data_IF_453013518018
#
_entry.id   IF_453013518018
#
_cell.length_a   1.000
_cell.length_b   1.000
_cell.length_c   1.000
_cell.angle_alpha   90.00
_cell.angle_beta   90.00
_cell.angle_gamma   90.00
#
_symmetry.space_group_name_H-M   'P 1'
#
loop_
_entity.id
_entity.type
_entity.pdbx_description
1 polymer ?
#
# COMPACT_ATOMS: atom_id res chain seq x y z
N UNK A 1 33.05 35.14 -48.65
CA UNK A 1 32.08 34.13 -48.93
C UNK A 1 31.13 34.96 -49.17
N UNK A 2 30.61 34.08 -49.82
CA UNK A 2 29.25 34.60 -51.19
C UNK A 2 28.45 35.17 -49.97
N UNK A 3 27.39 35.91 -49.82
CA UNK A 3 25.88 36.12 -49.46
C UNK A 3 25.04 35.25 -49.04
N UNK A 4 25.34 34.07 -50.20
CA UNK A 4 24.59 33.00 -49.92
C UNK A 4 24.86 31.79 -48.46
N UNK A 5 26.36 32.04 -48.36
CA UNK A 5 26.35 31.26 -47.61
C UNK A 5 26.79 31.51 -46.16
N UNK A 6 26.60 33.23 -46.07
CA UNK A 6 26.36 33.80 -44.74
C UNK A 6 24.55 32.97 -44.14
N UNK A 7 23.64 33.35 -45.00
CA UNK A 7 22.16 32.56 -45.09
C UNK A 7 22.23 31.32 -44.13
N UNK A 8 22.86 30.23 -44.95
CA UNK A 8 23.29 29.02 -44.25
C UNK A 8 24.11 28.88 -43.38
N UNK A 9 24.89 29.53 -43.12
CA UNK A 9 25.74 30.06 -41.80
C UNK A 9 24.63 30.09 -40.33
N UNK A 10 23.96 30.89 -40.70
CA UNK A 10 23.03 31.63 -39.97
C UNK A 10 21.97 30.23 -39.30
N UNK A 11 21.18 29.29 -40.33
CA UNK A 11 20.95 28.18 -40.04
C UNK A 11 20.78 27.45 -39.25
N UNK A 12 22.22 27.19 -39.42
CA UNK A 12 23.09 25.59 -39.32
C UNK A 12 23.56 26.20 -37.27
N UNK A 13 23.72 28.02 -37.39
CA UNK A 13 24.00 28.17 -35.96
C UNK A 13 22.45 28.03 -35.06
N UNK A 14 21.46 28.83 -35.78
CA UNK A 14 20.25 28.79 -35.33
C UNK A 14 19.98 27.37 -34.89
N UNK A 15 20.17 26.22 -35.81
CA UNK A 15 20.05 25.02 -35.23
C UNK A 15 20.69 24.29 -34.23
N UNK A 16 22.18 24.57 -34.18
CA UNK A 16 22.60 24.15 -33.12
C UNK A 16 22.76 24.48 -31.64
N UNK A 17 22.28 25.87 -31.75
CA UNK A 17 21.44 26.98 -30.35
C UNK A 17 20.19 25.89 -30.03
N UNK A 18 19.17 25.34 -31.11
CA UNK A 18 17.93 24.99 -30.48
C UNK A 18 18.40 23.47 -29.62
N UNK A 19 19.12 22.82 -30.59
CA UNK A 19 19.58 21.69 -29.79
C UNK A 19 20.77 21.64 -29.05
N UNK A 20 21.05 22.80 -28.69
CA UNK A 20 21.84 23.00 -26.81
C UNK A 20 20.60 23.32 -25.92
N UNK A 21 19.95 23.94 -26.44
CA UNK A 21 18.52 24.40 -25.42
C UNK A 21 17.87 23.22 -25.64
N UNK A 22 17.66 22.58 -25.83
CA UNK A 22 17.19 20.85 -25.74
C UNK A 22 17.79 20.37 -25.13
N UNK A 23 19.46 20.80 -25.18
CA UNK A 23 19.86 19.20 -23.66
C UNK A 23 19.68 19.86 -22.64
N UNK A 24 20.19 21.44 -21.95
CA UNK A 24 20.23 21.88 -21.18
C UNK A 24 18.69 21.78 -20.40
N UNK A 25 17.81 21.95 -20.96
CA UNK A 25 16.33 21.81 -20.79
C UNK A 25 16.03 20.15 -20.24
N UNK A 26 16.39 19.47 -21.27
CA UNK A 26 16.88 18.19 -20.26
C UNK A 26 17.89 17.53 -19.10
N UNK A 27 18.57 18.33 -19.09
CA UNK A 27 19.54 18.11 -18.12
C UNK A 27 19.12 18.66 -16.39
N UNK A 28 18.26 19.82 -17.10
CA UNK A 28 17.65 20.57 -15.98
C UNK A 28 16.62 19.68 -15.21
N UNK A 29 16.17 19.30 -16.29
CA UNK A 29 14.84 18.26 -15.97
C UNK A 29 15.22 16.80 -15.23
N UNK A 30 16.22 16.16 -15.34
CA UNK A 30 16.95 15.18 -14.81
C UNK A 30 17.46 15.53 -13.83
N UNK A 31 18.37 17.24 -13.13
CA UNK A 31 18.40 17.36 -11.99
C UNK A 31 17.40 17.38 -10.92
N UNK A 32 16.35 17.91 -11.67
CA UNK A 32 15.41 18.01 -10.70
C UNK A 32 14.64 16.85 -9.88
N UNK A 33 14.54 15.31 -11.28
CA UNK A 33 13.87 14.40 -10.62
C UNK A 33 14.89 13.94 -9.76
N UNK A 34 16.66 13.88 -10.14
CA UNK A 34 17.18 13.40 -8.95
C UNK A 34 17.23 14.07 -7.86
N UNK A 35 17.16 15.78 -7.46
CA UNK A 35 16.62 16.13 -6.20
C UNK A 35 15.70 15.96 -5.48
N UNK A 36 14.26 15.78 -6.35
CA UNK A 36 13.30 15.02 -5.90
C UNK A 36 13.53 13.40 -5.40
N UNK A 37 13.91 12.49 -6.04
CA UNK A 37 14.44 11.14 -5.65
C UNK A 37 15.84 11.07 -4.54
N UNK A 38 16.49 11.94 -4.16
CA UNK A 38 17.36 12.24 -3.00
C UNK A 38 16.88 12.54 -2.00
N UNK A 39 15.48 13.36 -1.69
CA UNK A 39 14.83 13.69 -0.88
C UNK A 39 14.14 12.12 -0.41
N UNK A 40 14.64 10.98 -0.45
CA UNK A 40 14.21 9.49 -0.63
C UNK A 40 14.14 9.14 0.52
N UNK A 41 12.55 8.98 0.14
CA UNK A 41 11.91 7.51 1.12
C UNK A 41 11.81 7.77 2.28
N UNK A 42 12.46 8.48 3.41
CA UNK A 42 12.55 8.44 4.77
C UNK A 42 11.96 9.84 4.95
N UNK A 43 12.06 10.49 4.98
CA UNK A 43 11.43 11.26 4.69
C UNK A 43 9.74 11.26 4.24
N UNK A 44 9.16 10.66 3.51
CA UNK A 44 8.45 10.31 3.34
C UNK A 44 7.73 9.01 4.28
N UNK A 45 8.68 8.97 5.22
CA UNK A 45 7.60 8.18 6.43
C UNK A 45 7.58 8.86 7.28
N UNK A 46 8.51 9.44 7.58
CA UNK A 46 8.54 10.30 9.01
C UNK A 46 7.09 11.57 9.14
N UNK A 47 7.43 12.30 8.16
CA UNK A 47 6.36 13.73 8.07
C UNK A 47 4.86 12.78 7.96
N UNK A 48 4.52 11.71 7.56
CA UNK A 48 3.50 10.89 7.21
C UNK A 48 3.12 10.85 8.97
N UNK A 49 3.89 10.47 9.88
CA UNK A 49 3.88 9.55 11.14
C UNK A 49 3.73 11.46 11.78
N UNK A 50 4.37 12.68 12.13
CA UNK A 50 4.75 13.56 12.31
C UNK A 50 3.26 14.37 12.83
N UNK A 51 2.37 14.08 11.76
CA UNK A 51 0.73 15.02 10.99
C UNK A 51 0.07 13.53 11.70
N UNK A 52 -0.34 12.82 11.91
CA UNK A 52 -1.18 11.84 12.49
C UNK A 52 -0.61 11.94 13.78
N UNK A 53 0.09 11.92 13.77
CA UNK A 53 0.61 11.86 15.53
C UNK A 53 -0.14 13.10 16.22
N UNK A 54 0.15 14.21 15.64
CA UNK A 54 -0.46 15.49 16.52
C UNK A 54 -2.02 15.81 15.94
N UNK A 55 -2.39 15.09 15.18
CA UNK A 55 -4.29 14.86 14.84
C UNK A 55 -4.92 13.67 16.48
N UNK A 56 -4.12 13.19 16.49
CA UNK A 56 -4.28 11.66 17.80
C UNK A 56 -4.21 12.23 18.86
N UNK A 57 -3.10 13.32 19.34
CA UNK A 57 -2.53 13.73 20.50
C UNK A 57 -3.42 14.98 21.16
N UNK A 58 -3.75 15.65 19.48
CA UNK A 58 -5.25 16.78 20.02
C UNK A 58 -6.50 16.39 20.14
N UNK A 59 -6.57 14.94 19.59
CA UNK A 59 -8.27 14.05 19.90
C UNK A 59 -8.11 13.98 21.08
N UNK A 60 -6.54 13.52 21.70
CA UNK A 60 -6.14 12.54 23.01
C UNK A 60 -6.47 12.94 24.47
N UNK A 61 -5.99 14.49 24.30
CA UNK A 61 -6.15 16.03 25.49
C UNK A 61 -7.40 15.71 26.46
N UNK A 62 -7.16 15.10 27.30
CA UNK A 62 -8.25 15.56 28.49
C UNK A 62 -8.69 13.78 29.08
N UNK A 63 -9.91 13.29 30.40
CA UNK A 63 -9.93 12.46 30.63
C UNK A 63 -11.29 11.48 28.93
N UNK A 64 -9.90 10.63 28.35
CA UNK A 64 -10.70 10.08 27.42
C UNK A 64 -10.69 8.24 27.81
N UNK A 65 -11.46 7.57 27.71
CA UNK A 65 -12.18 6.18 27.73
C UNK A 65 -10.51 5.25 27.05
N UNK A 66 -10.74 4.11 27.26
CA UNK A 66 -9.92 3.18 26.57
C UNK A 66 -10.20 2.94 25.34
N UNK A 67 -11.55 3.32 25.36
CA UNK A 67 -12.91 2.71 23.84
C UNK A 67 -12.59 4.42 23.09
N UNK A 68 -12.39 5.11 23.54
CA UNK A 68 -12.38 6.25 23.27
C UNK A 68 -11.31 6.68 22.11
N UNK A 69 -9.78 6.33 22.73
CA UNK A 69 -8.52 6.14 22.09
C UNK A 69 -8.55 5.12 20.97
N UNK A 70 -9.42 3.57 21.06
CA UNK A 70 -9.17 3.58 20.31
C UNK A 70 -10.14 3.37 18.83
N UNK A 71 -11.04 4.00 18.96
CA UNK A 71 -11.86 4.79 18.46
C UNK A 71 -11.31 6.23 17.52
N UNK A 72 -10.46 6.64 18.49
CA UNK A 72 -9.56 7.84 17.38
C UNK A 72 -8.87 6.93 16.81
N UNK A 73 -7.73 6.25 17.32
CA UNK A 73 -7.06 5.54 16.24
C UNK A 73 -7.49 4.88 15.18
N UNK A 74 -8.63 4.01 15.10
CA UNK A 74 -9.07 3.21 14.12
C UNK A 74 -9.78 4.69 13.41
N UNK A 75 -10.48 5.85 13.41
CA UNK A 75 -11.00 6.71 12.17
C UNK A 75 -9.38 7.40 12.04
N UNK A 76 -8.46 7.76 12.58
CA UNK A 76 -7.49 8.67 11.64
C UNK A 76 -6.63 6.93 10.56
N UNK A 77 -6.93 5.86 11.27
CA UNK A 77 -6.21 4.96 10.07
C UNK A 77 -7.05 4.96 8.76
N UNK A 78 -8.27 4.86 9.58
CA UNK A 78 -9.59 4.75 8.05
C UNK A 78 -9.66 6.23 7.31
N UNK A 79 -9.49 7.25 7.60
CA UNK A 79 -9.61 8.30 6.74
C UNK A 79 -8.48 8.53 6.05
N UNK A 80 -7.34 8.04 6.70
CA UNK A 80 -6.04 7.97 5.63
C UNK A 80 -6.28 6.68 4.72
N UNK A 81 -6.76 5.40 5.20
CA UNK A 81 -6.88 4.49 3.82
C UNK A 81 -7.73 5.11 2.94
N UNK A 82 -8.45 5.93 3.25
CA UNK A 82 -9.44 6.82 2.44
C UNK A 82 -9.40 7.68 1.53
N UNK A 83 -7.94 8.29 2.19
CA UNK A 83 -7.38 9.59 1.23
C UNK A 83 -6.18 9.38 0.46
N UNK A 84 -5.95 8.16 0.68
CA UNK A 84 -5.02 7.15 -0.25
C UNK A 84 -5.38 6.54 -1.07
N UNK A 85 -6.22 6.13 -0.93
CA UNK A 85 -7.56 5.63 -1.93
C UNK A 85 -8.51 6.77 -3.47
N UNK A 86 -8.24 7.68 -2.51
CA UNK A 86 -8.40 8.97 -3.36
C UNK A 86 -6.92 9.31 -4.38
N UNK A 87 -6.50 9.57 -3.62
CA UNK A 87 -5.35 9.95 -4.13
C UNK A 87 -4.19 9.67 -5.48
N UNK A 88 -5.04 7.99 -5.60
CA UNK A 88 -4.31 6.91 -6.54
C UNK A 88 -5.64 7.22 -6.93
N UNK A 89 -6.96 7.63 -7.15
CA UNK A 89 -7.91 7.64 -7.85
C UNK A 89 -8.05 9.12 -8.47
N UNK A 90 -7.73 10.08 -8.04
CA UNK A 90 -7.31 11.27 -8.14
C UNK A 90 -6.03 11.25 -9.76
N UNK A 91 -4.81 10.55 -9.28
CA UNK A 91 -3.72 10.67 -10.17
C UNK A 91 -4.19 10.14 -11.58
N UNK A 92 -5.17 8.74 -11.47
CA UNK A 92 -5.57 7.87 -12.28
C UNK A 92 -6.70 8.76 -13.17
N UNK A 93 -7.46 9.59 -12.64
CA UNK A 93 -8.32 10.37 -13.48
C UNK A 93 -7.97 11.52 -14.02
N UNK A 94 -6.92 12.52 -13.79
CA UNK A 94 -6.49 13.52 -14.19
C UNK A 94 -5.63 13.15 -15.64
N UNK A 95 -4.78 11.53 -15.55
CA UNK A 95 -4.05 11.63 -16.39
C UNK A 95 -5.48 10.88 -17.82
N UNK A 96 -6.40 10.81 -17.63
CA UNK A 96 -7.28 10.51 -18.57
C UNK A 96 -8.18 11.81 -19.07
N UNK A 97 -8.48 12.53 -17.94
CA UNK A 97 -9.54 14.08 -18.76
C UNK A 97 -8.49 14.66 -19.37
N UNK A 98 -7.18 15.02 -19.37
CA UNK A 98 -5.95 15.30 -20.23
C UNK A 98 -5.87 14.73 -21.52
N UNK A 99 -5.71 13.13 -21.47
CA UNK A 99 -5.65 12.72 -23.23
C UNK A 99 -7.26 12.62 -24.00
N UNK A 100 -7.93 13.20 -23.07
CA UNK A 100 -9.74 13.09 -23.77
C UNK A 100 -9.95 14.13 -24.46
N UNK A 101 -9.61 15.50 -23.80
CA UNK A 101 -9.57 16.79 -24.35
C UNK A 101 -8.79 16.78 -25.82
N UNK A 102 -7.50 16.22 -25.86
CA UNK A 102 -6.64 16.13 -26.77
C UNK A 102 -7.43 15.24 -27.89
N UNK A 103 -7.69 14.27 -27.92
CA UNK A 103 -8.43 13.35 -29.40
C UNK A 103 -9.82 13.92 -29.65
N UNK A 104 -10.63 14.93 -28.80
CA UNK A 104 -11.80 15.48 -29.47
C UNK A 104 -11.61 16.54 -30.23
N UNK A 105 -10.83 17.20 -30.71
CA UNK A 105 -10.59 18.55 -31.45
C UNK A 105 -9.77 17.17 -32.55
N UNK A 106 -9.08 16.50 -32.63
CA UNK A 106 -8.44 16.06 -33.81
C UNK A 106 -9.32 15.32 -35.03
N UNK A 107 -10.67 14.48 -34.00
CA UNK A 107 -10.94 13.85 -34.93
C UNK A 107 -12.72 14.40 -35.41
N UNK A 108 -12.89 15.65 -34.92
CA UNK A 108 -14.17 16.32 -35.55
C UNK A 108 -13.91 16.61 -36.96
N UNK A 109 -12.49 16.57 -37.23
CA UNK A 109 -12.00 17.45 -38.69
C UNK A 109 -11.69 16.05 -39.79
N UNK A 110 -12.27 14.42 -39.48
CA UNK A 110 -11.80 13.44 -40.25
C UNK A 110 -13.02 12.40 -40.08
N UNK A 111 -13.81 13.02 -39.96
CA UNK A 111 -15.27 12.15 -39.76
C UNK A 111 -16.51 12.27 -40.96
N UNK A 112 -16.02 13.04 -41.70
CA UNK A 112 -17.01 13.43 -43.32
C UNK A 112 -17.13 12.37 -44.45
N UNK A 113 -16.18 11.50 -44.01
CA UNK A 113 -15.57 10.07 -45.36
C UNK A 113 -16.18 9.16 -44.46
N UNK A 114 -17.33 8.78 -44.42
CA UNK A 114 -18.13 7.43 -44.76
C UNK A 114 -17.23 5.96 -44.92
N UNK A 115 -17.21 5.03 -44.04
CA UNK A 115 -16.96 4.05 -44.05
C UNK A 115 -17.62 3.19 -43.02
N UNK A 116 -18.75 2.86 -43.32
CA UNK A 116 -19.90 1.90 -41.85
C UNK A 116 -18.95 0.50 -41.91
N UNK A 117 -18.63 0.56 -40.76
CA UNK A 117 -18.00 -1.11 -39.98
C UNK A 117 -19.12 -1.65 -39.51
N UNK A 118 -19.87 -2.73 -39.80
CA UNK A 118 -20.80 -3.47 -39.22
C UNK A 118 -20.10 -4.27 -38.16
N UNK A 119 -20.80 -3.58 -36.99
CA UNK A 119 -20.74 -4.44 -35.69
C UNK A 119 -21.66 -3.63 -34.49
N UNK A 120 -22.87 -4.03 -35.41
CA UNK A 120 -24.38 -3.59 -34.62
C UNK A 120 -24.06 -4.99 -33.42
N UNK A 121 -24.29 -4.42 -32.48
CA UNK A 121 -24.42 -5.45 -30.93
C UNK A 121 -26.18 -6.27 -30.84
N UNK A 122 -25.99 -7.04 -31.45
CA UNK A 122 -27.41 -8.04 -30.81
C UNK A 122 -27.23 -7.89 -29.54
N UNK A 123 -27.84 -7.37 -29.17
CA UNK A 123 -28.69 -7.05 -27.22
C UNK A 123 -29.63 -7.87 -27.46
N UNK A 124 -28.83 -9.21 -26.23
CA UNK A 124 -29.39 -9.82 -26.06
C UNK A 124 -29.56 -10.36 -24.29
N UNK A 125 -30.21 -9.25 -23.47
CA UNK A 125 -30.45 -9.25 -22.21
C UNK A 125 -30.16 -10.75 -22.04
N UNK A 126 -29.42 -11.22 -20.79
CA UNK A 126 -29.32 -12.35 -19.80
C UNK A 126 -28.83 -11.99 -18.24
N UNK A 127 -29.46 -11.67 -17.41
CA UNK A 127 -29.26 -11.43 -15.85
C UNK A 127 -28.44 -12.70 -15.27
N UNK A 128 -27.83 -13.32 -14.38
CA UNK A 128 -27.63 -13.99 -13.54
C UNK A 128 -26.43 -15.09 -14.23
N UNK A 129 -25.66 -15.40 -14.01
CA UNK A 129 -24.44 -16.19 -13.88
C UNK A 129 -22.80 -15.78 -13.74
N UNK A 130 -22.52 -15.50 -12.52
CA UNK A 130 -20.97 -15.23 -12.19
C UNK A 130 -20.23 -17.41 -12.29
N UNK A 131 -20.15 -17.51 -13.34
CA UNK A 131 -19.79 -18.81 -13.84
C UNK A 131 -18.04 -18.53 -13.80
N UNK A 132 -17.62 -19.50 -12.83
CA UNK A 132 -15.98 -19.15 -12.81
C UNK A 132 -15.45 -19.22 -14.06
N UNK A 133 -14.56 -18.63 -14.12
CA UNK A 133 -13.89 -17.76 -15.50
C UNK A 133 -12.39 -18.76 -15.14
N UNK A 134 -12.46 -20.22 -15.63
CA UNK A 134 -11.25 -20.83 -16.43
C UNK A 134 -10.33 -20.60 -16.59
N UNK A 135 -9.02 -19.85 -15.66
CA UNK A 135 -7.59 -19.85 -15.83
C UNK A 135 -7.29 -20.29 -17.74
N UNK A 136 -7.21 -18.91 -18.50
CA UNK A 136 -7.34 -19.03 -19.99
C UNK A 136 -5.30 -19.52 -19.96
N UNK A 137 -4.69 -21.00 -19.98
CA UNK A 137 -3.42 -20.69 -20.21
C UNK A 137 -2.96 -19.75 -21.28
N UNK A 138 -1.89 -19.09 -21.20
CA UNK A 138 -1.58 -18.16 -21.97
C UNK A 138 -0.31 -18.82 -23.25
N UNK A 139 -0.87 -18.98 -24.08
CA UNK A 139 -0.59 -19.67 -25.12
C UNK A 139 -0.07 -18.79 -26.20
N UNK A 140 1.45 -18.17 -26.47
CA UNK A 140 1.45 -17.32 -27.58
C UNK A 140 1.95 -16.13 -27.00
N UNK A 141 2.07 -15.87 -25.74
CA UNK A 141 2.32 -14.83 -24.84
C UNK A 141 4.20 -14.91 -24.41
N UNK A 142 5.29 -13.98 -24.56
CA UNK A 142 6.57 -14.13 -24.30
C UNK A 142 6.32 -14.53 -22.74
N UNK A 143 7.21 -15.65 -22.26
CA UNK A 143 7.02 -15.69 -20.86
C UNK A 143 8.21 -14.52 -19.90
N UNK A 144 8.87 -13.84 -21.08
CA UNK A 144 9.71 -12.71 -20.26
C UNK A 144 8.92 -11.94 -19.57
N UNK A 145 7.83 -11.80 -20.31
CA UNK A 145 7.54 -9.87 -20.40
C UNK A 145 6.74 -10.32 -18.74
N UNK A 146 7.36 -8.95 -17.99
CA UNK A 146 6.43 -9.01 -16.34
C UNK A 146 5.44 -8.34 -16.71
N UNK A 147 4.26 -9.48 -15.55
CA UNK A 147 2.98 -9.32 -15.13
C UNK A 147 2.80 -9.32 -14.65
N UNK A 148 3.48 -8.82 -13.62
CA UNK A 148 3.24 -8.85 -12.15
C UNK A 148 2.11 -7.39 -12.03
N UNK A 149 1.96 -6.33 -12.90
CA UNK A 149 1.09 -5.43 -12.82
C UNK A 149 -0.40 -5.95 -13.37
N UNK A 150 -0.71 -7.15 -13.83
CA UNK A 150 -2.04 -7.68 -14.16
C UNK A 150 -2.30 -8.27 -12.79
N UNK A 151 -4.02 -8.05 -12.82
CA UNK A 151 -4.47 -9.09 -11.53
C UNK A 151 -4.30 -10.30 -11.93
N UNK A 152 -3.87 -11.01 -11.19
CA UNK A 152 -3.69 -12.76 -11.06
C UNK A 152 -4.16 -12.96 -10.34
N UNK A 153 -4.94 -13.87 -10.06
CA UNK A 153 -5.79 -14.98 -8.93
C UNK A 153 -5.30 -15.65 -8.62
N UNK A 154 -4.15 -16.67 -9.40
CA UNK A 154 -3.48 -17.67 -8.94
C UNK A 154 -2.51 -17.26 -8.20
N UNK A 155 -1.29 -16.17 -8.61
CA UNK A 155 -0.76 -15.44 -7.64
C UNK A 155 -0.89 -15.15 -6.39
N UNK A 156 -2.23 -14.11 -6.26
CA UNK A 156 -3.05 -13.61 -5.28
C UNK A 156 -3.21 -15.49 -4.04
N UNK A 157 -3.44 -16.37 -4.67
CA UNK A 157 -3.60 -17.46 -4.16
C UNK A 157 -2.49 -18.15 -3.54
N UNK A 158 -1.41 -17.99 -4.18
CA UNK A 158 0.00 -18.69 -4.00
C UNK A 158 0.13 -17.54 -3.00
N UNK A 159 0.54 -16.40 -2.84
CA UNK A 159 0.78 -15.12 -1.43
C UNK A 159 -0.50 -15.43 -0.45
N UNK A 160 -1.16 -15.56 -0.94
CA UNK A 160 -2.56 -16.34 0.27
C UNK A 160 -2.27 -17.30 0.83
N UNK A 161 -1.90 -18.28 0.38
CA UNK A 161 -1.26 -19.47 0.99
C UNK A 161 0.26 -19.45 1.47
N UNK A 162 1.35 -18.67 1.00
CA UNK A 162 2.53 -18.58 2.13
C UNK A 162 1.90 -17.64 3.08
N UNK A 163 1.16 -16.65 3.20
CA UNK A 163 1.14 -15.76 4.33
C UNK A 163 0.16 -16.73 5.39
N UNK A 164 -0.60 -17.17 4.50
CA UNK A 164 -1.19 -18.36 6.40
C UNK A 164 -0.03 -19.53 6.67
N UNK A 165 0.54 -20.03 5.59
CA UNK A 165 2.05 -21.05 5.97
C UNK A 165 2.65 -20.22 6.79
N UNK A 166 3.17 -18.87 6.85
CA UNK A 166 4.00 -17.56 7.92
C UNK A 166 3.20 -18.12 9.32
N UNK A 167 1.75 -17.24 9.28
CA UNK A 167 1.06 -17.24 10.20
C UNK A 167 1.08 -18.58 10.81
N UNK A 168 0.91 -19.75 10.37
CA UNK A 168 0.86 -20.74 11.58
C UNK A 168 2.39 -20.65 11.69
N UNK A 169 3.56 -20.80 11.29
CA UNK A 169 4.86 -21.18 11.64
C UNK A 169 4.67 -19.96 12.67
N UNK A 170 4.49 -18.78 12.50
CA UNK A 170 4.59 -18.02 13.75
C UNK A 170 3.75 -18.23 15.18
N UNK A 171 2.46 -18.76 14.72
CA UNK A 171 1.67 -19.32 16.04
C UNK A 171 2.64 -20.28 16.65
N UNK A 172 3.00 -21.45 15.67
CA UNK A 172 3.66 -22.55 16.25
C UNK A 172 4.88 -21.78 17.24
N UNK A 173 5.46 -21.00 17.18
CA UNK A 173 6.98 -20.60 17.48
C UNK A 173 6.38 -19.95 18.54
N UNK A 174 5.08 -19.00 18.63
CA UNK A 174 4.95 -18.48 20.24
C UNK A 174 4.15 -19.41 20.76
N UNK A 175 3.88 -20.75 20.71
CA UNK A 175 3.16 -21.70 21.56
C UNK A 175 4.70 -22.26 21.77
N UNK A 176 5.80 -22.68 20.88
CA UNK A 176 6.87 -23.05 21.56
C UNK A 176 7.22 -22.32 22.61
N UNK A 177 7.33 -21.03 22.62
CA UNK A 177 8.13 -20.08 23.55
C UNK A 177 7.20 -19.95 24.30
N UNK A 178 6.24 -19.74 24.52
CA UNK A 178 5.25 -19.82 25.58
C UNK A 178 5.29 -21.04 26.41
N UNK A 179 5.27 -22.37 25.88
CA UNK A 179 5.93 -23.85 26.58
C UNK A 179 7.09 -24.24 27.01
N UNK A 180 8.18 -23.19 27.15
CA UNK A 180 9.45 -23.26 27.69
C UNK A 180 9.43 -23.05 29.39
N UNK A 181 9.68 -24.41 29.55
CA UNK A 181 9.09 -24.86 31.13
C UNK A 181 10.73 -23.81 31.91
N UNK A 182 10.25 -23.05 32.85
CA UNK A 182 11.20 -22.30 33.51
C UNK A 182 11.17 -22.73 34.71
N UNK A 183 12.17 -23.04 35.56
CA UNK A 183 12.20 -23.31 36.66
C UNK A 183 12.47 -21.42 37.37
N UNK A 184 11.22 -21.52 38.33
CA UNK A 184 11.22 -20.53 39.31
C UNK A 184 11.53 -20.40 40.41
N UNK A 185 12.53 -20.14 41.07
CA UNK A 185 12.77 -20.00 42.72
C UNK A 185 12.16 -19.04 43.17
N UNK A 186 11.33 -19.60 43.93
CA UNK A 186 10.41 -18.76 44.98
C UNK A 186 10.89 -18.56 46.68
N UNK A 187 10.63 -17.41 47.25
CA UNK A 187 11.03 -17.21 48.48
C UNK A 187 9.74 -16.95 49.02
N UNK A 188 9.05 -17.27 50.22
CA UNK A 188 8.06 -16.28 51.22
C UNK A 188 8.77 -16.40 52.25
N UNK A 189 8.01 -15.42 53.24
CA UNK A 189 8.61 -15.30 54.42
C UNK A 189 7.28 -15.07 55.68
N UNK A 190 7.40 -16.49 56.32
CA UNK A 190 6.16 -16.34 57.36
C UNK A 190 6.26 -16.14 58.65
N UNK A 191 8.02 -15.67 58.89
CA UNK A 191 8.80 -15.63 59.89
C UNK A 191 10.37 -16.94 60.36
N UNK A 192 9.68 -17.63 59.24
CA UNK A 192 11.37 -18.24 58.53
C UNK A 192 11.40 -18.36 57.13
N UNK A 193 12.64 -18.69 56.73
CA UNK A 193 12.95 -18.59 55.16
C UNK A 193 12.53 -19.33 54.34
N UNK A 194 11.70 -19.34 53.58
CA UNK A 194 11.55 -20.92 53.01
C UNK A 194 11.69 -20.00 51.80
N UNK A 195 12.47 -21.42 50.77
CA UNK A 195 13.05 -21.37 49.41
C UNK A 195 12.40 -22.66 48.52
N UNK A 196 11.82 -22.47 47.56
CA UNK A 196 11.18 -23.95 47.02
C UNK A 196 11.26 -22.99 45.20
N UNK A 197 12.06 -24.19 44.40
CA UNK A 197 11.65 -24.01 43.36
C UNK A 197 10.56 -24.47 42.69
N UNK A 198 10.13 -24.11 42.03
CA UNK A 198 8.60 -24.82 40.73
C UNK A 198 9.02 -24.47 39.32
N UNK A 199 8.63 -25.85 38.60
CA UNK A 199 8.78 -25.25 37.32
C UNK A 199 7.53 -25.16 36.81
N UNK A 200 7.51 -24.22 36.09
CA UNK A 200 6.27 -23.55 35.32
C UNK A 200 6.41 -22.74 34.36
N UNK A 201 5.03 -23.27 33.59
CA UNK A 201 5.27 -22.92 31.75
C UNK A 201 5.85 -21.04 31.74
N UNK A 202 6.41 -20.57 30.82
CA UNK A 202 6.67 -19.23 30.72
C UNK A 202 5.12 -18.39 30.79
N UNK A 203 4.08 -19.32 29.85
CA UNK A 203 2.61 -18.57 29.38
C UNK A 203 2.29 -18.45 31.26
N UNK A 204 2.19 -18.77 32.31
CA UNK A 204 1.47 -18.91 33.52
C UNK A 204 2.62 -17.63 34.55
N UNK A 205 3.97 -17.51 33.98
CA UNK A 205 4.80 -16.82 34.88
C UNK A 205 4.08 -15.43 34.38
N UNK A 206 3.51 -15.11 33.50
CA UNK A 206 3.35 -13.73 32.88
C UNK A 206 1.76 -13.68 32.79
N UNK A 207 1.11 -14.05 33.37
CA UNK A 207 -0.63 -14.12 33.19
C UNK A 207 -1.05 -12.54 32.31
N UNK A 208 -2.12 -12.68 31.67
CA UNK A 208 -1.96 -11.87 30.76
C UNK A 208 -3.09 -11.03 31.15
N UNK A 209 -2.95 -10.00 31.79
CA UNK A 209 -3.84 -8.98 33.04
C UNK A 209 -4.93 -8.97 32.46
N UNK A 210 -5.31 -9.06 31.21
CA UNK A 210 -6.94 -9.02 30.32
C UNK A 210 -7.60 -10.47 30.93
N UNK A 211 -7.18 -11.37 31.41
CA UNK A 211 -7.71 -12.50 31.03
C UNK A 211 -8.05 -13.15 32.66
N UNK A 212 -6.99 -12.78 33.67
CA UNK A 212 -7.30 -12.54 35.29
C UNK A 212 -8.97 -11.36 35.08
N UNK A 213 -8.21 -10.43 34.76
CA UNK A 213 -9.84 -9.53 35.30
C UNK A 213 -10.83 -10.00 34.99
N UNK A 214 -10.93 -11.01 33.99
CA UNK A 214 -12.42 -11.44 33.23
C UNK A 214 -12.82 -12.61 34.14
N UNK A 215 -11.65 -13.23 34.53
CA UNK A 215 -12.13 -14.44 35.45
C UNK A 215 -12.01 -14.09 36.97
N UNK A 216 -12.01 -13.32 37.41
CA UNK A 216 -12.25 -12.39 38.82
C UNK A 216 -13.64 -11.73 38.86
N UNK A 217 -13.88 -10.99 37.66
CA UNK A 217 -15.30 -10.73 37.88
C UNK A 217 -16.60 -11.85 37.74
N UNK A 218 -15.95 -12.89 36.97
CA UNK A 218 -17.04 -14.37 37.00
C UNK A 218 -16.84 -14.75 38.01
N UNK A 219 -16.17 -14.94 39.00
CA UNK A 219 -15.87 -15.89 39.82
C UNK A 219 -17.12 -15.07 41.21
N UNK A 220 -17.11 -13.39 40.93
CA UNK A 220 -17.72 -13.20 42.57
C UNK A 220 -19.05 -12.85 41.78
N UNK A 221 -20.17 -13.25 40.85
CA UNK A 221 -21.00 -13.02 40.97
C UNK A 221 -21.72 -14.30 41.86
N UNK A 222 -22.24 -13.83 43.11
CA UNK A 222 -22.97 -14.66 43.82
C UNK A 222 -24.44 -15.86 42.85
N UNK A 223 -24.32 -16.82 43.50
CA UNK A 223 -25.14 -18.20 42.70
C UNK A 223 -26.62 -17.39 42.42
#
# INVERSE_FOLDING_TARGET
MSRADEGRLIHLAKKREREKEDIEKQLRKLEEDKEKCKVGITSKFTANYETMEESVKSKTYGLVSLDDMKNIQKNEISNRDLQVARGFASTSKQAKDSEEAREKEEHVAKHTQKRVLSFAYEDEEDDEDVAPIKPKKRVGMDPTVDTSFLPDKEREEFLRKKKEELAAEWRVKQNNEKNEEITVAYAYWDGSSHRKNMKIKKETLFPNVSQEQSRLSKRNLPN
#
